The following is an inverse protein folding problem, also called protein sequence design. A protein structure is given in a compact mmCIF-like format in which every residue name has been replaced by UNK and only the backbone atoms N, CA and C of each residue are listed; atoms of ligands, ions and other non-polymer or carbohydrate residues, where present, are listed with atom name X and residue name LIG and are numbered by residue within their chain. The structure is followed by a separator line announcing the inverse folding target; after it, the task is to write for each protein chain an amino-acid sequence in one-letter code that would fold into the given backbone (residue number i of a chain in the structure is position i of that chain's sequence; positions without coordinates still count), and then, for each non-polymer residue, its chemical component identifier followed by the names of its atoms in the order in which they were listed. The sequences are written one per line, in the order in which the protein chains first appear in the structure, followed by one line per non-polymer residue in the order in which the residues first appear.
data_IF_993225449900
#
_entry.id   IF_993225449900
#
_cell.length_a   1.000
_cell.length_b   1.000
_cell.length_c   1.000
_cell.angle_alpha   90.00
_cell.angle_beta   90.00
_cell.angle_gamma   90.00
#
_symmetry.space_group_name_H-M   'P 1'
#
loop_
_entity.id
_entity.type
_entity.pdbx_description
1 polymer ?
#
# COMPACT_ATOMS: atom_id res chain seq x y z
N UNK A 1 -4.23 5.95 24.17
CA UNK A 1 -3.57 4.32 22.86
C UNK A 1 -5.63 4.18 22.58
N UNK A 2 -5.67 3.95 24.15
CA UNK A 2 -7.42 3.50 23.77
C UNK A 2 -8.21 4.63 23.70
N UNK A 3 -9.36 4.99 22.42
CA UNK A 3 -10.47 5.56 23.35
C UNK A 3 -12.00 4.71 22.63
N UNK A 4 -12.69 4.79 23.74
CA UNK A 4 -14.11 3.66 23.59
C UNK A 4 -13.64 2.47 23.47
N UNK A 5 -12.88 1.42 24.17
CA UNK A 5 -12.08 0.02 24.76
C UNK A 5 -11.83 -0.16 23.06
N UNK A 6 -11.24 1.03 22.33
CA UNK A 6 -10.29 0.75 20.84
C UNK A 6 -9.86 1.29 20.96
N UNK A 7 -7.96 0.39 20.39
CA UNK A 7 -6.75 0.80 20.03
C UNK A 7 -7.26 1.77 18.60
N UNK A 8 -6.08 2.77 18.51
CA UNK A 8 -6.01 4.14 17.14
C UNK A 8 -5.41 4.68 17.34
N UNK A 9 -4.62 5.12 15.93
CA UNK A 9 -4.45 6.25 15.92
C UNK A 9 -5.02 7.27 15.91
N UNK A 10 -5.48 8.33 16.50
CA UNK A 10 -6.98 9.09 17.54
C UNK A 10 -6.45 10.61 16.26
N UNK A 11 -5.02 10.92 17.21
CA UNK A 11 -4.94 12.30 16.26
C UNK A 11 -3.58 12.69 16.62
N UNK A 12 -3.09 13.83 15.74
CA UNK A 12 -1.51 14.57 15.78
C UNK A 12 -0.94 13.59 14.30
N UNK A 13 0.63 14.02 14.65
CA UNK A 13 1.42 13.73 13.47
C UNK A 13 2.41 12.67 14.40
N UNK A 14 2.89 11.83 13.34
CA UNK A 14 3.74 11.00 13.86
C UNK A 14 4.81 10.80 12.21
N UNK A 15 5.61 10.44 12.31
CA UNK A 15 7.08 10.20 11.30
C UNK A 15 7.45 8.95 11.96
N UNK A 16 8.06 8.03 10.99
CA UNK A 16 8.85 6.50 11.39
C UNK A 16 9.74 6.58 10.39
N UNK A 17 11.14 6.30 10.87
CA UNK A 17 12.61 5.65 9.55
C UNK A 17 12.75 4.84 10.51
N UNK A 18 13.62 4.08 9.69
CA UNK A 18 14.31 2.74 9.89
C UNK A 18 15.32 2.23 8.83
N UNK A 19 15.96 2.03 9.49
CA UNK A 19 17.41 1.48 8.24
C UNK A 19 16.47 0.41 7.62
N UNK A 20 16.15 -0.49 8.14
CA UNK A 20 15.95 -1.62 7.27
C UNK A 20 14.51 -2.32 7.96
N UNK A 21 13.44 -2.73 7.18
CA UNK A 21 12.38 -3.37 7.67
C UNK A 21 11.88 -4.32 7.03
N UNK A 22 10.74 -5.71 7.27
CA UNK A 22 10.38 -6.23 6.20
C UNK A 22 8.91 -6.49 6.52
N UNK A 23 8.27 -6.10 5.16
CA UNK A 23 6.49 -6.53 5.12
C UNK A 23 6.13 -7.32 4.42
N UNK A 24 5.89 -8.59 4.45
CA UNK A 24 5.02 -10.20 3.90
C UNK A 24 6.47 -10.50 3.17
N UNK A 25 7.57 -10.96 3.91
CA UNK A 25 8.78 -11.24 3.22
C UNK A 25 9.38 -10.68 2.23
N UNK A 26 9.04 -8.89 2.00
CA UNK A 26 9.50 -8.23 0.83
C UNK A 26 10.71 -7.31 1.72
N UNK A 27 11.63 -7.38 1.85
CA UNK A 27 12.58 -6.20 2.32
C UNK A 27 12.31 -5.02 2.06
N UNK A 28 12.84 -4.14 2.95
CA UNK A 28 12.79 -2.47 2.39
C UNK A 28 13.68 -2.21 3.31
N UNK A 29 14.65 -1.35 2.55
CA UNK A 29 15.50 -0.34 2.89
C UNK A 29 15.42 0.98 3.28
N UNK A 30 15.47 1.75 3.94
CA UNK A 30 15.24 3.29 4.45
C UNK A 30 13.89 3.30 4.07
N UNK A 31 13.04 2.68 4.94
CA UNK A 31 11.63 2.82 4.96
C UNK A 31 10.90 4.35 5.62
N UNK A 32 10.75 5.08 5.24
CA UNK A 32 9.99 6.38 5.53
C UNK A 32 8.74 6.53 5.64
N UNK A 33 7.84 6.45 6.54
CA UNK A 33 6.66 7.41 6.67
C UNK A 33 6.19 8.29 7.44
N UNK A 34 5.61 9.57 7.05
CA UNK A 34 4.88 10.61 7.58
C UNK A 34 3.27 10.32 7.70
N UNK A 35 2.78 10.72 8.47
CA UNK A 35 1.27 10.68 8.79
C UNK A 35 0.68 11.62 10.34
N UNK A 36 -0.52 11.85 9.64
CA UNK A 36 -1.77 12.87 10.29
C UNK A 36 -2.71 12.24 10.91
N UNK A 37 -3.16 11.83 11.84
CA UNK A 37 -4.58 11.61 12.19
C UNK A 37 -5.45 13.05 12.67
N UNK A 38 -6.74 12.77 12.51
CA UNK A 38 -7.86 13.59 13.35
C UNK A 38 -8.99 12.45 13.76
N UNK A 39 -9.92 12.76 14.21
CA UNK A 39 -10.87 12.32 14.60
C UNK A 39 -11.92 11.58 13.34
N UNK A 40 -11.41 11.83 12.12
CA UNK A 40 -12.50 11.77 10.77
C UNK A 40 -11.20 10.65 10.23
N UNK A 41 -9.87 11.34 9.80
CA UNK A 41 -9.25 10.65 8.90
C UNK A 41 -7.91 9.87 9.53
N UNK A 42 -7.01 9.21 8.93
CA UNK A 42 -5.48 9.11 9.07
C UNK A 42 -5.20 9.41 8.09
N UNK A 43 -4.22 9.94 7.43
CA UNK A 43 -3.52 10.40 6.07
C UNK A 43 -2.04 9.88 6.19
N UNK A 44 -1.45 9.58 5.61
CA UNK A 44 0.15 9.27 4.58
C UNK A 44 0.56 9.80 4.17
N UNK A 45 0.93 11.41 4.39
CA UNK A 45 1.70 12.26 3.42
C UNK A 45 2.15 11.83 2.35
N UNK A 46 3.45 11.00 3.23
CA UNK A 46 4.52 10.11 2.30
C UNK A 46 4.82 8.94 2.83
N UNK A 47 5.02 8.42 2.02
CA UNK A 47 5.92 6.35 2.63
C UNK A 47 6.80 6.56 1.31
N UNK A 48 7.91 5.90 1.64
CA UNK A 48 8.60 5.59 0.19
C UNK A 48 9.65 4.43 1.76
N UNK A 49 10.17 3.83 0.21
CA UNK A 49 11.52 2.66 0.48
C UNK A 49 11.85 1.96 -0.88
N UNK A 50 13.60 1.44 -0.01
CA UNK A 50 14.33 1.02 -1.17
C UNK A 50 13.63 -0.74 -1.07
N UNK A 51 13.78 -0.89 -2.52
CA UNK A 51 13.46 -2.39 -2.40
C UNK A 51 14.40 -2.68 -3.56
N UNK A 52 15.49 -4.03 -3.55
CA UNK A 52 16.55 -3.89 -4.18
C UNK A 52 17.19 -2.55 -4.44
N UNK A 53 17.49 -2.90 -5.98
CA UNK A 53 18.18 -0.88 -6.43
C UNK A 53 16.88 -0.32 -6.78
N UNK A 54 15.54 -0.62 -6.24
CA UNK A 54 14.51 0.51 -7.29
C UNK A 54 13.54 1.07 -5.55
N UNK A 55 13.15 2.22 -5.92
CA UNK A 55 12.10 2.75 -5.20
C UNK A 55 10.99 2.61 -5.17
N UNK A 56 10.25 2.82 -3.61
CA UNK A 56 8.82 2.07 -3.59
C UNK A 56 8.35 3.69 -3.12
N UNK A 57 7.16 4.18 -3.39
CA UNK A 57 6.82 5.71 -2.68
C UNK A 57 5.48 5.70 -2.88
N UNK A 58 4.42 6.57 -2.29
CA UNK A 58 3.07 6.08 -2.12
C UNK A 58 2.37 7.40 -1.19
N UNK A 59 1.38 7.21 -0.98
CA UNK A 59 0.67 8.22 0.05
C UNK A 59 -1.04 7.03 0.38
N UNK A 60 -1.38 7.24 1.54
CA UNK A 60 -2.66 6.59 1.94
C UNK A 60 -4.00 7.68 2.72
N UNK A 61 -4.59 6.88 2.45
CA UNK A 61 -5.89 7.81 3.50
C UNK A 61 -6.75 6.35 4.12
N UNK A 62 -7.03 6.50 5.28
CA UNK A 62 -7.68 5.56 5.95
C UNK A 62 -8.74 6.42 7.17
N UNK A 63 -10.44 6.42 6.56
CA UNK A 63 -11.21 6.81 7.23
C UNK A 63 -11.40 5.96 8.80
N UNK A 64 -11.89 7.08 9.83
CA UNK A 64 -12.00 6.21 11.51
C UNK A 64 -13.40 5.94 11.88
N UNK A 65 -14.42 6.46 11.07
CA UNK A 65 -16.08 5.56 10.76
C UNK A 65 -15.33 4.07 10.73
N UNK A 66 -16.94 3.85 11.25
CA UNK A 66 -16.99 1.90 11.17
C UNK A 66 -16.45 1.03 10.05
N UNK A 67 -16.86 1.64 8.68
CA UNK A 67 -16.34 1.10 7.55
C UNK A 67 -14.68 1.23 7.27
N UNK A 68 -13.57 2.48 7.67
CA UNK A 68 -12.54 2.33 7.58
C UNK A 68 -12.08 2.61 5.74
N UNK A 69 -12.87 3.39 5.29
CA UNK A 69 -12.66 3.06 3.67
C UNK A 69 -11.25 3.67 3.98
N UNK A 70 -10.74 2.92 3.13
CA UNK A 70 -8.92 3.56 3.00
C UNK A 70 -8.69 3.36 1.17
N UNK A 71 -7.53 4.60 1.23
CA UNK A 71 -7.15 4.66 -0.26
C UNK A 71 -5.38 4.34 -0.13
N UNK A 72 -4.89 3.71 -0.85
CA UNK A 72 -3.56 4.01 -1.25
C UNK A 72 -3.57 4.25 -2.88
N UNK A 73 -2.14 5.00 -2.66
CA UNK A 73 -0.90 5.33 -4.35
C UNK A 73 -0.38 4.81 -3.75
N UNK A 74 0.14 3.84 -4.51
CA UNK A 74 1.75 3.59 -4.81
C UNK A 74 2.70 3.89 -6.38
N UNK A 75 3.37 4.20 -6.57
CA UNK A 75 4.05 4.04 -7.34
C UNK A 75 5.64 3.37 -7.28
N UNK A 76 6.23 2.58 -8.15
CA UNK A 76 7.39 2.29 -8.51
C UNK A 76 8.31 2.33 -9.09
N UNK A 77 9.51 2.89 -8.94
CA UNK A 77 10.47 2.92 -9.95
C UNK A 77 11.81 1.81 -10.29
N UNK A 78 12.26 1.56 -10.99
CA UNK A 78 13.28 0.46 -11.06
C UNK A 78 13.19 -0.86 -10.40
N UNK A 79 11.56 -1.24 -9.44
CA UNK A 79 11.64 -1.95 -8.78
C UNK A 79 11.30 -3.55 -9.33
N UNK A 80 11.58 -4.39 -8.90
CA UNK A 80 11.00 -6.00 -9.11
C UNK A 80 9.76 -6.42 -9.43
N UNK A 81 9.58 -6.61 -10.93
CA UNK A 81 8.42 -6.70 -11.51
C UNK A 81 7.38 -7.19 -10.48
N UNK A 82 7.53 -8.60 -9.32
CA UNK A 82 6.64 -8.99 -8.70
C UNK A 82 7.20 -8.57 -7.23
N UNK A 83 7.28 -7.53 -6.83
CA UNK A 83 7.21 -6.61 -5.12
C UNK A 83 5.79 -6.91 -5.41
N UNK A 84 4.88 -6.77 -5.32
CA UNK A 84 3.95 -6.91 -5.09
C UNK A 84 3.16 -7.99 -4.93
N UNK A 85 3.37 -9.38 -5.72
CA UNK A 85 3.24 -10.63 -4.94
C UNK A 85 2.93 -10.92 -3.90
N UNK A 86 3.92 -10.50 -3.08
CA UNK A 86 3.67 -10.81 -1.64
C UNK A 86 3.20 -10.24 -0.37
N UNK A 87 2.16 -9.06 -1.18
CA UNK A 87 1.60 -8.05 -0.96
C UNK A 87 0.10 -8.50 -1.29
N UNK A 88 -0.52 -9.31 -1.62
CA UNK A 88 -1.73 -9.47 -2.10
C UNK A 88 -2.00 -9.87 -3.11
N UNK A 89 -1.22 -8.62 -4.76
CA UNK A 89 -1.24 -8.75 -5.54
C UNK A 89 -1.37 -9.81 -6.78
N UNK A 90 -2.33 -10.67 -7.30
CA UNK A 90 -1.67 -12.27 -7.82
C UNK A 90 -0.57 -11.88 -8.51
N UNK A 91 0.36 -12.94 -9.37
CA UNK A 91 1.16 -13.24 -9.86
C UNK A 91 1.35 -12.39 -11.38
N UNK A 92 2.09 -11.76 -11.59
CA UNK A 92 2.44 -11.34 -12.70
C UNK A 92 3.30 -11.78 -13.64
N UNK A 93 2.29 -12.38 -14.95
CA UNK A 93 3.45 -12.71 -16.29
C UNK A 93 4.36 -11.94 -16.35
N UNK A 94 5.19 -10.91 -15.74
CA UNK A 94 6.41 -9.96 -16.00
C UNK A 94 7.70 -10.52 -15.32
N UNK A 95 9.04 -10.24 -15.39
CA UNK A 95 9.73 -10.10 -14.53
C UNK A 95 11.16 -9.08 -14.72
N UNK A 96 11.92 -9.36 -13.53
CA UNK A 96 12.69 -7.98 -14.14
C UNK A 96 12.67 -6.65 -13.77
N UNK A 97 13.54 -5.63 -13.91
CA UNK A 97 13.25 -4.14 -13.34
C UNK A 97 12.12 -3.50 -13.87
N UNK A 98 11.06 -2.79 -13.00
CA UNK A 98 9.88 -2.31 -13.24
C UNK A 98 9.50 -1.22 -12.94
N UNK A 99 8.84 0.11 -13.84
CA UNK A 99 7.93 0.71 -13.00
C UNK A 99 6.15 0.51 -12.87
N UNK A 100 6.19 0.95 -11.94
CA UNK A 100 4.42 0.75 -11.51
C UNK A 100 3.95 1.17 -10.99
N UNK A 101 2.95 1.55 -11.37
CA UNK A 101 1.25 2.57 -10.55
C UNK A 101 0.35 1.70 -10.45
N UNK A 102 0.50 1.53 -8.96
CA UNK A 102 -0.59 0.98 -8.25
C UNK A 102 -2.08 2.01 -7.42
N UNK A 103 -3.11 2.23 -7.73
CA UNK A 103 -4.43 2.84 -6.68
C UNK A 103 -5.48 1.66 -6.47
N UNK A 104 -5.56 1.76 -5.19
CA UNK A 104 -6.30 0.68 -4.33
C UNK A 104 -7.04 1.91 -3.25
N UNK A 105 -8.50 0.77 -3.01
CA UNK A 105 -9.35 1.18 -2.01
C UNK A 105 -10.08 0.39 -1.51
N UNK A 106 -10.52 0.21 -0.51
CA UNK A 106 -11.79 -0.67 -0.04
C UNK A 106 -12.09 0.15 1.81
N UNK A 107 -12.69 -1.27 1.86
CA UNK A 107 -12.89 -0.92 3.55
C UNK A 107 -12.04 -2.08 4.53
N UNK A 108 -11.59 -1.27 5.73
CA UNK A 108 -10.53 -1.93 6.97
C UNK A 108 -11.86 -2.66 8.25
N UNK A 109 -12.98 -2.65 7.57
CA UNK A 109 -13.89 -3.39 8.77
C UNK A 109 -13.53 -4.28 9.81
N UNK A 110 -14.16 -3.87 10.81
CA UNK A 110 -13.10 -4.92 12.19
C UNK A 110 -13.18 -6.26 11.49
N UNK A 111 -14.77 -6.71 11.46
CA UNK A 111 -15.02 -8.24 10.95
C UNK A 111 -15.09 -8.90 9.33
N UNK A 112 -14.83 -7.59 8.61
CA UNK A 112 -14.82 -8.24 7.19
C UNK A 112 -13.55 -8.34 6.08
N UNK A 113 -13.04 -9.62 5.88
CA UNK A 113 -11.84 -9.51 4.95
C UNK A 113 -11.93 -8.65 4.00
N UNK A 114 -10.58 -7.78 3.98
CA UNK A 114 -10.32 -6.69 3.21
C UNK A 114 -10.37 -7.48 2.32
N UNK A 115 -10.54 -8.65 0.99
CA UNK A 115 -10.17 -9.01 -0.25
C UNK A 115 -11.75 -8.39 -0.76
N UNK A 116 -13.16 -8.83 -0.17
CA UNK A 116 -13.96 -8.43 -0.49
C UNK A 116 -14.38 -6.82 -0.51
N UNK A 117 -13.88 -6.29 -0.55
CA UNK A 117 -13.79 -4.91 -1.14
C UNK A 117 -12.71 -4.14 -1.22
N UNK A 118 -11.85 -4.93 -1.70
CA UNK A 118 -10.56 -4.77 -2.47
C UNK A 118 -10.98 -4.43 -4.09
N UNK A 119 -10.89 -2.97 -4.53
CA UNK A 119 -10.55 -2.42 -6.05
C UNK A 119 -9.56 -1.60 -6.29
N UNK A 120 -9.29 -1.32 -7.21
CA UNK A 120 -8.06 -1.16 -7.77
C UNK A 120 -7.33 -1.48 -9.00
N UNK A 121 -6.11 -0.81 -9.37
CA UNK A 121 -5.53 -0.41 -10.79
C UNK A 121 -4.54 -0.53 -10.33
N UNK A 122 -3.79 -1.56 -11.43
CA UNK A 122 -1.72 -1.61 -11.47
C UNK A 122 -1.69 -1.51 -13.00
N UNK A 123 -0.62 -0.92 -12.89
CA UNK A 123 -0.04 -0.70 -14.30
C UNK A 123 1.10 -0.90 -13.78
N UNK A 124 2.01 -2.00 -14.69
CA UNK A 124 3.51 -2.27 -14.70
C UNK A 124 4.25 -2.15 -15.94
N UNK A 125 5.27 -1.33 -16.49
CA UNK A 125 6.20 -1.53 -17.57
C UNK A 125 7.24 -2.10 -17.31
N UNK A 126 7.82 -2.94 -17.72
CA UNK A 126 9.34 -3.21 -18.05
C UNK A 126 9.87 -2.71 -19.40
N UNK A 127 10.90 -2.98 -19.73
CA UNK A 127 12.07 -2.53 -20.82
C UNK A 127 11.11 -3.07 -21.92
N UNK A 128 10.44 -4.17 -21.94
CA UNK A 128 10.35 -5.03 -23.14
C UNK A 128 8.45 -5.30 -23.62
N UNK A 129 7.88 -4.96 -21.89
CA UNK A 129 6.39 -5.30 -21.64
C UNK A 129 5.49 -4.53 -20.89
N UNK A 130 4.40 -4.19 -20.66
CA UNK A 130 3.59 -3.38 -20.53
C UNK A 130 2.81 -4.44 -19.61
N UNK A 131 1.90 -4.61 -18.90
CA UNK A 131 0.81 -5.09 -18.28
C UNK A 131 -0.31 -3.77 -17.60
N UNK A 132 -1.38 -4.14 -17.52
CA UNK A 132 -2.39 -3.72 -17.03
C UNK A 132 -3.31 -4.43 -16.03
N UNK A 133 -3.97 -4.33 -14.90
CA UNK A 133 -5.17 -5.12 -14.17
C UNK A 133 -5.63 -4.00 -13.42
N UNK A 134 -6.68 -4.76 -13.58
CA UNK A 134 -7.66 -3.83 -12.91
C UNK A 134 -8.74 -5.13 -11.40
N UNK A 135 -8.78 -4.95 -10.53
CA UNK A 135 -8.84 -5.80 -9.29
C UNK A 135 -10.62 -5.43 -9.25
N UNK A 136 -11.33 -6.24 -8.57
CA UNK A 136 -12.84 -5.86 -8.27
C UNK A 136 -13.14 -7.02 -7.26
N UNK A 137 -13.70 -6.74 -5.87
CA UNK A 137 -14.12 -7.87 -4.50
C UNK A 137 -12.62 -8.32 -4.46
N UNK A 138 -11.33 -8.02 -4.79
CA UNK A 138 -9.98 -8.82 -4.32
C UNK A 138 -10.03 -10.05 -5.85
N UNK A 139 -10.44 -9.98 -6.81
CA UNK A 139 -10.01 -10.86 -7.69
C UNK A 139 -9.66 -9.80 -9.22
N UNK A 140 -8.65 -10.06 -9.81
CA UNK A 140 -8.00 -9.68 -11.01
C UNK A 140 -8.85 -10.19 -12.13
N UNK A 141 -9.29 -8.88 -13.08
CA UNK A 141 -10.09 -9.15 -14.55
C UNK A 141 -8.74 -8.90 -15.39
#
# INVERSE_FOLDING_TARGET
LARQHQWGIWAGKASFNAAEATFNRTDLRHPSISLNASDRQIEVSEMSAFNGSGLLEGTATAGQEAQRPFTLNLKGQAVPANVLQNWGWPALPLSGSSNLQLQLKGSLSADAPLRTSAEGSLSVTTDTQSLQQTMRGGQVQ
#
